data_IF_259443442036
#
_entry.id   IF_259443442036
#
_cell.length_a   1.000
_cell.length_b   1.000
_cell.length_c   1.000
_cell.angle_alpha   90.00
_cell.angle_beta   90.00
_cell.angle_gamma   90.00
#
_symmetry.space_group_name_H-M   'P 1'
#
loop_
_entity.id
_entity.type
_entity.pdbx_description
1 polymer ?
#
# COMPACT_ATOMS: atom_id res chain seq x y z
N UNK A 1 -3.67 -57.00 -5.88
CA UNK A 1 -3.35 -56.11 -5.08
C UNK A 1 -3.18 -54.46 -5.73
N UNK A 2 -4.29 -53.77 -6.34
CA UNK A 2 -4.52 -52.70 -6.90
C UNK A 2 -4.34 -51.63 -6.52
N UNK A 3 -3.54 -50.89 -7.19
CA UNK A 3 -2.90 -49.87 -6.35
C UNK A 3 -3.91 -48.56 -6.46
N UNK A 4 -4.48 -48.10 -5.54
CA UNK A 4 -5.49 -47.19 -5.34
C UNK A 4 -4.80 -45.93 -5.82
N UNK A 5 -4.87 -45.30 -6.95
CA UNK A 5 -4.45 -43.79 -7.34
C UNK A 5 -5.19 -43.16 -6.74
N UNK A 6 -4.77 -42.42 -5.38
CA UNK A 6 -5.33 -41.35 -4.58
C UNK A 6 -5.23 -40.05 -5.33
N UNK A 7 -5.94 -39.14 -5.80
CA UNK A 7 -5.85 -38.38 -6.20
C UNK A 7 -5.42 -37.51 -5.36
N UNK A 8 -4.22 -36.51 -6.20
CA UNK A 8 -3.18 -35.25 -5.94
C UNK A 8 -3.83 -34.44 -4.98
N UNK A 9 -4.69 -34.40 -3.65
CA UNK A 9 -5.25 -33.10 -2.67
C UNK A 9 -4.63 -31.81 -3.06
N UNK A 10 -4.31 -31.29 -4.62
CA UNK A 10 -3.85 -29.76 -3.87
C UNK A 10 -3.86 -28.98 -3.10
N UNK A 11 -2.65 -28.95 -2.45
CA UNK A 11 -3.29 -28.01 -0.89
C UNK A 11 -4.26 -26.65 -0.86
N UNK A 12 -4.81 -26.24 -0.61
CA UNK A 12 -5.46 -25.47 -0.45
C UNK A 12 -4.88 -23.49 -1.04
N UNK A 13 -3.73 -23.63 -0.64
CA UNK A 13 -2.74 -22.35 -0.29
C UNK A 13 -2.93 -21.40 -1.99
N UNK A 14 -2.96 -22.90 -2.82
CA UNK A 14 -2.40 -22.00 -4.51
C UNK A 14 -3.68 -21.13 -5.13
N UNK A 15 -4.86 -21.48 -4.73
CA UNK A 15 -5.90 -21.02 -5.16
C UNK A 15 -6.53 -19.84 -4.79
N UNK A 16 -5.87 -19.19 -3.51
CA UNK A 16 -5.69 -17.78 -2.95
C UNK A 16 -5.04 -16.49 -3.55
N UNK A 17 -3.67 -17.25 -4.00
CA UNK A 17 -2.85 -16.57 -4.76
C UNK A 17 -3.08 -15.90 -6.56
N UNK A 18 -3.96 -17.05 -6.79
CA UNK A 18 -4.62 -16.72 -8.29
C UNK A 18 -5.80 -15.75 -8.30
N UNK A 19 -6.59 -15.72 -7.40
CA UNK A 19 -7.56 -14.48 -7.27
C UNK A 19 -7.46 -13.42 -6.51
N UNK A 20 -6.19 -13.21 -5.99
CA UNK A 20 -5.79 -12.69 -5.04
C UNK A 20 -5.25 -10.95 -6.20
N UNK A 21 -4.23 -11.88 -6.96
CA UNK A 21 -3.91 -10.29 -8.02
C UNK A 21 -5.00 -9.53 -8.95
N UNK A 22 -6.28 -10.64 -9.14
CA UNK A 22 -7.31 -10.05 -10.50
C UNK A 22 -8.14 -8.71 -9.12
N UNK A 23 -8.41 -9.16 -7.86
CA UNK A 23 -8.94 -8.70 -7.04
C UNK A 23 -8.09 -7.06 -6.83
N UNK A 24 -7.12 -7.33 -6.31
CA UNK A 24 -5.94 -6.77 -6.10
C UNK A 24 -6.16 -5.01 -7.05
N UNK A 25 -5.75 -5.43 -8.85
CA UNK A 25 -6.19 -5.02 -10.11
C UNK A 25 -7.74 -4.55 -9.94
N UNK A 26 -8.55 -4.83 -9.55
CA UNK A 26 -9.95 -4.39 -9.79
C UNK A 26 -9.97 -3.58 -9.08
N UNK A 27 -9.55 -3.87 -7.71
CA UNK A 27 -9.44 -2.97 -6.43
C UNK A 27 -8.65 -1.61 -7.13
N UNK A 28 -7.33 -1.44 -7.38
CA UNK A 28 -6.83 -0.15 -7.98
C UNK A 28 -7.44 0.15 -8.95
N UNK A 29 -8.23 -0.33 -10.29
CA UNK A 29 -9.06 0.42 -10.90
C UNK A 29 -10.30 1.37 -10.36
N UNK A 30 -10.94 0.55 -9.46
CA UNK A 30 -11.96 1.11 -8.25
C UNK A 30 -11.74 1.85 -8.35
N UNK A 31 -10.84 2.31 -7.28
CA UNK A 31 -10.04 3.19 -6.17
C UNK A 31 -9.44 4.40 -6.74
N UNK A 32 -8.98 4.29 -8.22
CA UNK A 32 -8.42 5.51 -8.91
C UNK A 32 -9.85 6.13 -9.99
N UNK A 33 -10.82 5.49 -9.97
CA UNK A 33 -12.03 6.83 -10.14
C UNK A 33 -11.65 7.87 -9.29
N UNK A 34 -11.19 7.50 -7.79
CA UNK A 34 -12.07 9.01 -7.01
C UNK A 34 -11.00 9.55 -7.05
N UNK A 35 -11.43 11.10 -7.20
CA UNK A 35 -10.27 12.09 -7.08
C UNK A 35 -9.26 11.96 -5.84
N UNK A 36 -8.34 12.66 -6.04
CA UNK A 36 -7.28 12.62 -5.34
C UNK A 36 -7.60 13.60 -3.79
N UNK A 37 -7.71 13.46 -2.55
CA UNK A 37 -7.93 14.12 -1.45
C UNK A 37 -9.42 14.49 -1.48
N UNK A 38 -10.11 13.51 -1.87
CA UNK A 38 -11.74 13.40 -1.79
C UNK A 38 -12.10 12.52 -0.79
N UNK A 39 -13.61 12.64 -0.13
CA UNK A 39 -13.89 11.93 1.03
C UNK A 39 -14.57 10.68 0.15
N UNK A 40 -14.82 10.33 -1.06
CA UNK A 40 -14.89 8.60 -1.92
C UNK A 40 -13.22 8.43 -1.93
N UNK A 41 -11.98 9.04 -2.11
CA UNK A 41 -11.23 8.66 -2.17
C UNK A 41 -10.31 7.94 -0.22
N UNK A 42 -10.54 8.90 0.45
CA UNK A 42 -10.57 8.10 1.65
C UNK A 42 -11.15 7.03 2.31
N UNK A 43 -12.66 6.36 1.68
CA UNK A 43 -13.34 5.60 1.74
C UNK A 43 -12.92 4.51 1.03
N UNK A 44 -12.51 4.26 -0.40
CA UNK A 44 -11.99 3.68 -0.91
C UNK A 44 -10.52 2.83 0.01
N UNK A 45 -9.47 3.51 0.25
CA UNK A 45 -8.80 3.34 1.00
C UNK A 45 -9.48 2.90 2.40
N UNK A 46 -9.67 3.64 3.73
CA UNK A 46 -10.06 3.32 4.53
C UNK A 46 -10.87 1.78 4.92
N UNK A 47 -11.74 2.08 4.37
CA UNK A 47 -12.29 0.34 4.57
C UNK A 47 -12.06 -0.58 4.68
N UNK A 48 -11.10 -0.92 2.77
CA UNK A 48 -10.37 -1.96 2.91
C UNK A 48 -9.12 -2.07 4.35
N UNK A 49 -8.72 -0.63 4.12
CA UNK A 49 -7.69 -0.84 5.60
C UNK A 49 -7.95 -1.28 6.78
N UNK A 50 -9.23 -0.86 7.30
CA UNK A 50 -9.57 -0.97 8.40
C UNK A 50 -9.98 -2.61 8.97
N UNK A 51 -10.54 -2.65 7.67
CA UNK A 51 -10.77 -4.40 7.21
C UNK A 51 -9.47 -5.43 7.70
N UNK A 52 -8.62 -5.15 7.03
CA UNK A 52 -7.17 -5.79 6.63
C UNK A 52 -6.60 -5.56 8.11
N UNK A 53 -6.55 -4.07 8.46
CA UNK A 53 -6.34 -4.19 9.91
C UNK A 53 -7.12 -4.98 11.12
N UNK A 54 -8.44 -4.95 11.08
CA UNK A 54 -9.31 -6.46 11.74
C UNK A 54 -8.66 -7.54 11.88
N UNK A 55 -8.31 -7.80 10.28
CA UNK A 55 -8.41 -9.49 10.54
C UNK A 55 -6.96 -9.51 10.77
N UNK A 56 -5.73 -8.88 10.87
CA UNK A 56 -4.62 -8.55 11.56
C UNK A 56 -4.26 -8.71 12.79
N UNK A 57 -4.99 -7.82 13.44
CA UNK A 57 -5.48 -7.79 14.83
C UNK A 57 -6.12 -9.21 15.72
N UNK A 58 -6.12 -10.51 14.24
CA UNK A 58 -6.85 -11.58 15.10
C UNK A 58 -5.73 -12.47 14.60
N UNK A 59 -4.85 -11.92 13.85
CA UNK A 59 -3.65 -13.39 13.68
C UNK A 59 -2.34 -12.96 14.34
N UNK A 60 -1.60 -13.98 15.07
CA UNK A 60 -0.73 -14.25 15.69
C UNK A 60 0.48 -13.92 14.79
N UNK A 61 0.90 -12.58 15.12
CA UNK A 61 2.23 -12.41 13.70
C UNK A 61 3.23 -13.28 13.52
N UNK A 62 3.59 -13.61 12.49
CA UNK A 62 4.62 -15.02 11.56
C UNK A 62 5.50 -13.91 13.04
N UNK A 63 6.50 -14.61 13.21
CA UNK A 63 7.87 -14.52 14.42
C UNK A 63 8.59 -12.96 13.17
N UNK A 64 8.48 -11.79 14.37
CA UNK A 64 9.14 -10.33 13.48
C UNK A 64 10.15 -10.44 13.64
N UNK A 65 10.98 -9.71 12.29
CA UNK A 65 12.24 -9.71 12.61
C UNK A 65 12.52 -8.33 13.01
N UNK A 66 12.85 -8.30 14.13
CA UNK A 66 13.70 -7.30 15.26
C UNK A 66 14.61 -6.30 14.07
N UNK A 67 14.18 -5.13 13.65
CA UNK A 67 13.97 -4.43 13.31
C UNK A 67 16.03 -3.63 13.75
N UNK A 68 17.10 -3.20 13.79
CA UNK A 68 17.76 -2.25 14.73
C UNK A 68 17.72 -1.20 14.90
N UNK A 69 18.08 -0.40 16.03
CA UNK A 69 18.03 0.89 16.65
C UNK A 69 18.72 1.95 15.43
N UNK A 70 19.77 1.45 14.63
CA UNK A 70 20.24 2.36 13.88
C UNK A 70 19.30 2.26 12.43
N UNK A 71 18.79 1.11 12.08
CA UNK A 71 17.92 1.18 10.79
C UNK A 71 16.26 2.15 11.19
N UNK A 72 16.20 1.30 12.32
CA UNK A 72 14.80 2.28 13.10
C UNK A 72 15.02 3.96 13.09
N UNK A 73 16.05 4.48 13.49
CA UNK A 73 16.72 5.37 13.67
C UNK A 73 17.12 6.62 12.58
N UNK A 74 17.40 5.44 11.13
CA UNK A 74 17.72 6.75 9.97
C UNK A 74 16.46 6.61 9.25
N UNK A 75 15.54 5.68 9.43
CA UNK A 75 13.83 5.62 8.96
C UNK A 75 13.68 6.93 9.41
N UNK A 76 13.55 6.99 10.69
CA UNK A 76 12.54 7.63 11.77
C UNK A 76 13.21 9.35 11.11
N UNK A 77 14.81 9.30 11.52
CA UNK A 77 15.17 10.49 11.08
C UNK A 77 14.54 11.21 9.64
N UNK A 78 14.92 10.61 8.27
CA UNK A 78 14.82 10.65 7.33
C UNK A 78 12.78 11.00 7.21
N UNK A 79 12.14 10.47 7.86
CA UNK A 79 10.61 10.59 8.12
C UNK A 79 10.32 12.29 8.64
N UNK A 80 11.08 12.09 9.78
CA UNK A 80 11.22 13.40 10.83
C UNK A 80 11.60 14.81 9.82
N UNK A 81 12.73 14.62 8.95
CA UNK A 81 13.22 15.30 7.97
C UNK A 81 12.30 16.09 6.74
N UNK A 82 11.52 14.51 6.05
CA UNK A 82 10.57 15.09 5.21
C UNK A 82 9.72 15.37 5.64
N UNK A 83 8.49 15.49 7.15
CA UNK A 83 7.89 16.24 7.42
C UNK A 83 8.32 17.72 7.80
N UNK A 84 9.40 17.77 8.70
CA UNK A 84 9.82 19.49 8.55
C UNK A 84 10.06 19.89 7.05
N UNK A 85 10.36 19.38 6.34
CA UNK A 85 10.63 20.18 4.51
C UNK A 85 9.08 20.40 4.40
N UNK A 86 8.24 19.71 4.27
CA UNK A 86 6.47 19.97 3.93
C UNK A 86 6.29 20.74 5.13
N UNK A 87 6.79 20.85 6.12
CA UNK A 87 5.81 22.19 7.18
C UNK A 87 6.26 23.43 6.86
N UNK A 88 7.83 23.72 6.80
CA UNK A 88 8.55 25.05 5.93
C UNK A 88 7.81 25.32 5.09
N UNK A 89 7.87 24.49 3.93
CA UNK A 89 7.35 24.63 2.30
C UNK A 89 5.69 25.04 2.63
N UNK A 90 5.07 24.15 3.67
CA UNK A 90 3.51 25.05 4.08
C UNK A 90 3.71 26.42 4.54
N UNK A 91 4.70 26.64 5.68
CA UNK A 91 4.64 28.00 6.15
C UNK A 91 5.04 29.19 5.39
N UNK A 92 5.83 28.52 4.34
CA UNK A 92 6.42 29.49 3.15
C UNK A 92 5.63 29.79 2.31
N UNK A 93 4.34 29.60 1.88
CA UNK A 93 3.11 29.80 1.31
C UNK A 93 2.63 28.49 0.69
N UNK A 94 2.91 27.14 0.67
CA UNK A 94 2.48 26.46 -0.23
C UNK A 94 2.50 26.86 -2.02
N UNK A 95 3.22 27.04 -2.73
CA UNK A 95 3.17 27.84 -4.31
C UNK A 95 4.30 26.85 -5.00
N UNK A 96 4.37 27.06 -6.04
CA UNK A 96 5.45 26.57 -6.99
C UNK A 96 6.53 27.06 -6.71
N UNK A 97 7.00 28.21 -5.92
CA UNK A 97 8.59 28.51 -5.24
C UNK A 97 8.55 27.86 -4.17
N UNK A 98 7.86 27.34 -3.09
CA UNK A 98 7.61 26.40 -2.09
C UNK A 98 7.03 25.04 -2.49
N UNK A 99 7.42 24.41 -3.04
CA UNK A 99 6.19 23.56 -3.37
C UNK A 99 6.19 22.36 -2.23
N UNK A 100 4.88 21.65 -1.56
CA UNK A 100 4.57 20.99 -0.99
C UNK A 100 4.89 19.73 -1.76
N UNK A 101 5.32 18.54 -1.00
CA UNK A 101 4.87 17.16 -1.98
C UNK A 101 3.76 16.80 -2.14
N UNK A 102 2.52 17.43 -1.86
CA UNK A 102 0.86 17.49 -2.02
C UNK A 102 1.07 18.37 -3.57
N UNK A 103 1.51 19.25 -3.87
CA UNK A 103 1.92 19.69 -4.96
C UNK A 103 2.71 18.70 -5.88
N UNK A 104 3.50 19.09 -5.34
CA UNK A 104 4.55 17.94 -6.56
C UNK A 104 3.94 16.77 -6.75
N UNK A 105 3.36 16.06 -6.19
CA UNK A 105 2.48 14.73 -6.34
C UNK A 105 0.89 15.37 -7.32
N UNK A 106 0.70 16.30 -7.39
CA UNK A 106 -0.49 16.47 -8.40
C UNK A 106 -0.80 16.58 -9.55
N UNK A 107 0.32 16.77 -10.22
CA UNK A 107 0.42 16.64 -11.66
C UNK A 107 0.34 14.92 -12.27
N UNK A 108 1.15 14.05 -11.65
CA UNK A 108 1.11 12.90 -11.38
C UNK A 108 -0.12 12.05 -11.28
N UNK A 109 -0.49 12.64 -10.22
CA UNK A 109 -2.20 12.07 -9.75
C UNK A 109 -3.34 12.42 -10.11
N UNK A 110 -3.18 14.10 -10.86
CA UNK A 110 -4.50 14.35 -11.75
C UNK A 110 -5.12 13.60 -12.97
N UNK A 111 -4.25 12.87 -13.45
CA UNK A 111 -4.57 11.44 -14.46
C UNK A 111 -4.77 10.32 -13.97
N UNK A 112 -6.34 9.90 -14.60
CA UNK A 112 -6.37 7.88 -14.20
C UNK A 112 -5.31 7.47 -14.63
N UNK A 113 -4.61 7.51 -15.37
CA UNK A 113 -3.31 6.44 -15.76
C UNK A 113 -2.37 6.23 -14.77
N UNK A 114 -1.97 7.89 -13.86
CA UNK A 114 -1.44 8.25 -12.93
C UNK A 114 -1.54 7.81 -11.54
N UNK A 115 -3.00 8.03 -10.96
CA UNK A 115 -3.75 7.41 -10.06
C UNK A 115 -3.41 5.76 -9.32
N UNK A 116 -3.76 4.79 -10.99
CA UNK A 116 -3.52 3.45 -11.33
C UNK A 116 -2.00 3.15 -11.07
N UNK A 117 -0.80 4.00 -11.79
CA UNK A 117 0.25 3.86 -11.48
C UNK A 117 1.06 4.03 -9.81
N UNK A 118 0.44 4.51 -9.32
CA UNK A 118 0.49 5.55 -7.54
C UNK A 118 -0.06 3.85 -6.96
N UNK A 119 -1.46 3.39 -6.62
CA UNK A 119 -1.89 2.65 -6.31
C UNK A 119 -0.94 1.22 -6.54
N UNK A 120 -0.63 0.72 -7.92
CA UNK A 120 0.21 -0.28 -7.78
C UNK A 120 1.39 -0.23 -7.22
N UNK A 121 1.99 0.58 -7.37
CA UNK A 121 3.39 0.93 -7.01
C UNK A 121 3.23 0.97 -5.07
N UNK A 122 2.34 1.65 -4.89
CA UNK A 122 1.64 1.51 -2.97
C UNK A 122 1.34 0.32 -2.46
N UNK A 123 1.16 -0.65 -3.21
CA UNK A 123 0.16 -2.04 -3.09
C UNK A 123 1.56 -2.84 -3.10
N UNK A 124 1.79 -3.18 -4.24
CA UNK A 124 3.12 -3.77 -5.31
C UNK A 124 4.26 -3.70 -4.08
N UNK A 125 4.95 -2.70 -3.74
CA UNK A 125 5.81 -2.09 -2.88
C UNK A 125 5.22 -2.94 -1.76
N UNK A 126 4.21 -2.61 -1.20
CA UNK A 126 3.28 -3.09 0.56
C UNK A 126 3.86 -5.13 0.20
N UNK A 127 3.39 -5.76 -0.73
CA UNK A 127 3.00 -6.84 -1.11
C UNK A 127 4.66 -7.67 -0.97
N UNK A 128 5.63 -6.57 -1.72
CA UNK A 128 6.95 -7.38 -1.98
C UNK A 128 7.62 -6.96 -0.44
N UNK A 129 7.00 -6.48 0.09
CA UNK A 129 8.08 -6.28 1.76
C UNK A 129 7.23 -7.19 2.22
N UNK A 130 6.32 -7.59 2.21
CA UNK A 130 5.54 -8.75 3.62
C UNK A 130 6.06 -9.92 2.91
N UNK A 131 6.22 -9.95 1.94
CA UNK A 131 6.83 -11.29 0.90
C UNK A 131 8.32 -11.82 1.08
N UNK A 132 9.00 -10.99 1.55
CA UNK A 132 10.47 -10.61 1.48
C UNK A 132 10.89 -11.40 3.01
#
# INVERSE_FOLDING_TARGET
>A
MEPTTQPFDVPAPLRRGRLLWPALVGYVLVAASARPLTGPAAVAVLLPGCALLGVGLRRTPARQRAVGRRTAATWLGLGVLFCLWELGAFLAGNDEAHPTFSILADPLLATYPGRVAGYLLWLGTGAWLVTR
#
